data_IF_596839721025
#
_entry.id   IF_596839721025
#
_cell.length_a   1.000
_cell.length_b   1.000
_cell.length_c   1.000
_cell.angle_alpha   90.00
_cell.angle_beta   90.00
_cell.angle_gamma   90.00
#
_symmetry.space_group_name_H-M   'P 1'
#
loop_
_entity.id
_entity.type
_entity.pdbx_description
1 polymer ?
#
# COMPACT_ATOMS: atom_id res chain seq x y z
N UNK A 1 -8.68 15.47 15.59
CA UNK A 1 -7.92 15.79 16.71
C UNK A 1 -7.67 14.32 17.80
N UNK A 2 -6.36 14.36 17.83
CA UNK A 2 -5.84 12.87 18.32
C UNK A 2 -4.36 12.82 19.20
N UNK A 3 -3.71 11.84 20.07
CA UNK A 3 -2.73 11.58 20.86
C UNK A 3 -1.80 10.71 20.08
N UNK A 4 -0.46 10.93 20.35
CA UNK A 4 0.45 9.38 19.88
C UNK A 4 0.33 8.70 21.69
N UNK A 5 -0.06 7.45 21.68
CA UNK A 5 -0.27 6.58 22.97
C UNK A 5 0.01 4.77 22.36
N UNK A 6 0.59 4.34 23.09
CA UNK A 6 0.56 3.06 22.69
C UNK A 6 -0.28 2.42 23.53
N UNK A 7 -0.30 0.77 23.01
CA UNK A 7 -1.06 0.17 23.86
C UNK A 7 -0.47 -0.27 24.74
N UNK A 8 -1.09 -1.19 26.06
CA UNK A 8 0.33 -2.01 26.69
C UNK A 8 0.37 -3.51 26.10
N UNK A 9 -0.57 -3.96 25.30
CA UNK A 9 -0.56 -5.37 24.64
C UNK A 9 -1.59 -4.81 23.01
N UNK A 10 -1.43 -5.90 22.49
CA UNK A 10 -1.81 -5.93 21.58
C UNK A 10 -1.95 -7.55 21.41
N UNK A 11 -3.41 -8.65 21.43
CA UNK A 11 -4.00 -9.71 21.04
C UNK A 11 -4.65 -9.76 19.45
N UNK A 12 -3.79 -10.44 18.34
CA UNK A 12 -3.90 -10.89 17.18
C UNK A 12 -4.13 -12.29 17.18
N UNK A 13 -5.71 -12.61 17.47
CA UNK A 13 -6.56 -13.70 17.09
C UNK A 13 -6.77 -14.01 15.62
N UNK A 14 -6.10 -14.59 15.06
CA UNK A 14 -6.63 -15.15 13.39
C UNK A 14 -7.58 -15.90 13.04
N UNK A 15 -8.20 -16.45 14.41
CA UNK A 15 -9.48 -17.14 13.64
C UNK A 15 -10.63 -16.10 13.73
N UNK A 16 -10.66 -15.49 14.08
CA UNK A 16 -11.82 -14.04 13.67
C UNK A 16 -11.92 -13.61 12.22
N UNK A 17 -10.54 -13.94 11.53
CA UNK A 17 -10.40 -13.78 10.44
C UNK A 17 -10.96 -14.36 9.56
N UNK A 18 -11.81 -15.65 9.78
CA UNK A 18 -12.49 -16.67 9.38
C UNK A 18 -13.97 -16.67 8.74
N UNK A 19 -14.56 -15.28 9.79
CA UNK A 19 -15.92 -14.90 9.68
C UNK A 19 -15.88 -13.44 8.71
N UNK A 20 -14.58 -13.34 8.17
CA UNK A 20 -14.51 -11.82 7.75
C UNK A 20 -14.87 -11.77 6.31
N UNK A 21 -15.74 -11.10 5.69
CA UNK A 21 -16.38 -11.29 4.24
C UNK A 21 -14.77 -10.88 2.96
N UNK A 22 -14.65 -11.54 2.28
CA UNK A 22 -13.34 -12.07 1.60
C UNK A 22 -13.61 -10.83 0.40
N UNK A 23 -13.96 -9.58 0.54
CA UNK A 23 -13.21 -8.39 0.15
C UNK A 23 -12.89 -7.51 1.11
N UNK A 24 -13.03 -8.02 2.49
CA UNK A 24 -12.62 -6.98 3.76
C UNK A 24 -11.01 -7.62 4.00
N UNK A 25 -11.32 -9.28 4.39
CA UNK A 25 -9.90 -10.13 3.97
C UNK A 25 -9.00 -9.56 2.68
N UNK A 26 -9.58 -9.54 1.45
CA UNK A 26 -8.81 -9.16 0.53
C UNK A 26 -7.94 -7.41 0.72
N UNK A 27 -8.65 -6.90 1.47
CA UNK A 27 -8.02 -5.46 1.14
C UNK A 27 -6.88 -5.39 2.43
N UNK A 28 -6.96 -6.13 3.20
CA UNK A 28 -5.80 -6.16 4.01
C UNK A 28 -4.49 -6.35 3.18
N UNK A 29 -4.57 -7.49 2.38
CA UNK A 29 -3.08 -7.52 1.43
C UNK A 29 -2.82 -6.21 1.05
N UNK A 30 -3.26 -5.26 0.68
CA UNK A 30 -2.71 -4.35 0.15
C UNK A 30 -1.67 -3.52 1.06
N UNK A 31 -1.88 -3.73 2.31
CA UNK A 31 -0.65 -3.08 3.23
C UNK A 31 0.51 -3.98 3.11
N UNK A 32 0.13 -5.63 3.27
CA UNK A 32 0.95 -6.57 3.24
C UNK A 32 1.63 -6.13 2.03
N UNK A 33 1.31 -6.22 0.63
CA UNK A 33 2.49 -6.07 0.02
C UNK A 33 2.93 -4.66 -0.44
N UNK A 34 2.58 -3.84 0.48
CA UNK A 34 3.02 -2.29 0.40
C UNK A 34 4.56 -2.67 1.63
N UNK A 35 3.83 -3.20 2.41
CA UNK A 35 5.35 -3.29 2.82
C UNK A 35 6.48 -4.41 2.93
N UNK A 36 6.27 -5.44 1.44
CA UNK A 36 6.97 -5.81 0.77
C UNK A 36 7.56 -5.76 -0.35
N UNK A 37 6.86 -4.42 -0.95
CA UNK A 37 7.70 -3.29 -1.86
C UNK A 37 8.89 -2.52 -1.24
N UNK A 38 8.36 -2.00 -0.14
CA UNK A 38 9.24 -0.99 0.32
C UNK A 38 10.31 -1.56 1.54
N UNK A 39 9.98 -2.63 1.95
CA UNK A 39 11.57 -3.40 2.81
C UNK A 39 11.61 -4.75 3.18
N UNK A 40 11.02 -5.58 2.11
CA UNK A 40 11.13 -6.85 2.32
C UNK A 40 10.99 -7.69 0.85
N UNK A 41 11.93 -8.13 0.12
CA UNK A 41 11.53 -8.71 -1.40
C UNK A 41 11.12 -10.15 -1.49
N UNK A 42 11.95 -10.39 -0.12
CA UNK A 42 11.50 -12.44 0.32
C UNK A 42 10.31 -12.24 0.43
N UNK A 43 9.60 -11.66 1.40
CA UNK A 43 7.82 -11.40 1.78
C UNK A 43 7.12 -11.20 0.54
N UNK A 44 7.47 -10.67 -0.44
CA UNK A 44 6.90 -10.48 -2.31
C UNK A 44 6.78 -11.53 -2.60
N UNK A 45 8.08 -12.17 -2.83
CA UNK A 45 8.47 -13.47 -3.44
C UNK A 45 7.15 -15.11 -2.73
N UNK A 46 7.59 -15.01 -1.63
CA UNK A 46 6.52 -15.74 -0.84
C UNK A 46 5.50 -15.27 -1.26
N UNK A 47 4.26 -13.87 -0.98
CA UNK A 47 3.26 -13.67 -2.11
C UNK A 47 2.85 -13.82 -2.76
N UNK A 48 3.96 -14.10 -3.96
CA UNK A 48 3.93 -14.60 -5.35
C UNK A 48 3.85 -16.54 -5.77
N UNK A 49 3.75 -16.87 -4.52
CA UNK A 49 4.21 -18.23 -5.15
C UNK A 49 2.84 -18.90 -4.11
N UNK A 50 2.15 -17.94 -3.57
CA UNK A 50 0.43 -17.91 -3.48
C UNK A 50 -0.25 -17.87 -4.68
N UNK A 51 -1.06 -19.45 -5.26
CA UNK A 51 -2.19 -19.56 -5.81
C UNK A 51 -3.24 -18.39 -6.02
N UNK A 52 -3.48 -18.06 -7.05
CA UNK A 52 -4.43 -16.72 -7.63
C UNK A 52 -5.88 -17.25 -6.83
N UNK A 53 -6.72 -16.50 -6.42
CA UNK A 53 -8.10 -16.77 -5.64
C UNK A 53 -8.10 -17.04 -4.80
N UNK A 54 -6.68 -18.01 -4.61
CA UNK A 54 -6.78 -19.01 -3.12
C UNK A 54 -5.57 -18.42 -2.00
N UNK A 55 -5.74 -17.19 -1.76
CA UNK A 55 -5.33 -16.98 -0.53
C UNK A 55 -5.24 -18.04 0.85
N UNK A 56 -4.35 -18.27 1.23
CA UNK A 56 -4.13 -19.50 2.07
C UNK A 56 -5.49 -19.91 2.94
N UNK A 57 -6.27 -20.57 2.43
CA UNK A 57 -7.80 -20.56 3.47
C UNK A 57 -7.51 -20.99 4.55
N UNK A 58 -8.15 -20.07 6.00
CA UNK A 58 -8.18 -20.62 7.05
C UNK A 58 -8.99 -21.85 7.31
N UNK A 59 -9.04 -22.24 5.93
CA UNK A 59 -9.58 -23.86 5.85
C UNK A 59 -8.70 -24.97 6.38
N UNK A 60 -9.09 -25.86 7.35
CA UNK A 60 -8.43 -26.90 7.77
C UNK A 60 -7.58 -28.03 6.58
N UNK A 61 -6.43 -27.42 6.03
CA UNK A 61 -5.56 -28.25 5.58
C UNK A 61 -4.31 -27.86 5.59
N UNK A 62 -3.28 -28.59 6.69
CA UNK A 62 -1.69 -28.45 7.32
C UNK A 62 -1.01 -27.64 6.68
N UNK A 63 -1.50 -26.38 6.15
CA UNK A 63 -0.52 -25.24 5.91
C UNK A 63 -0.83 -23.34 5.82
N UNK A 64 -2.51 -23.79 6.20
CA UNK A 64 -2.51 -22.40 5.44
C UNK A 64 -2.67 -21.11 7.07
N UNK A 65 -3.16 -21.52 8.30
CA UNK A 65 -2.78 -20.64 9.65
C UNK A 65 -1.61 -20.05 9.66
N UNK A 66 -0.58 -21.40 10.06
CA UNK A 66 1.22 -20.90 10.63
C UNK A 66 1.35 -19.81 9.37
N UNK A 67 1.58 -19.82 7.89
CA UNK A 67 1.60 -19.53 7.11
C UNK A 67 1.17 -17.64 6.85
N UNK A 68 -0.13 -17.72 7.69
CA UNK A 68 -0.52 -16.41 7.49
C UNK A 68 -0.27 -15.40 8.64
N UNK A 69 -0.25 -16.49 10.14
CA UNK A 69 -0.24 -15.84 11.24
C UNK A 69 1.70 -15.20 11.06
N UNK A 70 2.64 -15.98 10.37
CA UNK A 70 3.99 -15.92 9.93
C UNK A 70 3.73 -14.71 9.40
N UNK A 71 3.35 -14.40 8.24
CA UNK A 71 3.03 -13.25 7.63
C UNK A 71 2.69 -12.30 8.76
N UNK A 72 1.63 -12.20 8.90
CA UNK A 72 1.35 -10.96 9.83
C UNK A 72 2.08 -10.69 10.89
N UNK A 73 2.88 -11.31 11.26
CA UNK A 73 4.13 -11.20 12.56
C UNK A 73 4.97 -10.46 11.33
N UNK A 74 5.37 -11.08 10.46
CA UNK A 74 6.42 -10.45 9.79
C UNK A 74 5.86 -8.40 9.06
N UNK A 75 4.88 -8.93 8.32
CA UNK A 75 4.02 -7.58 8.56
C UNK A 75 4.25 -6.17 9.59
N UNK A 76 3.86 -6.98 11.29
CA UNK A 76 4.36 -5.90 12.41
C UNK A 76 5.84 -5.93 12.40
N UNK A 77 6.79 -6.97 12.06
CA UNK A 77 8.11 -6.71 12.63
C UNK A 77 8.28 -5.09 11.39
N UNK A 78 7.95 -5.82 10.37
CA UNK A 78 8.75 -4.10 9.28
C UNK A 78 8.37 -2.46 9.74
N UNK A 79 6.61 -2.81 10.38
CA UNK A 79 6.13 -1.35 10.79
C UNK A 79 6.79 -1.38 12.06
N UNK A 80 6.93 -2.25 12.67
CA UNK A 80 7.44 -1.51 14.16
C UNK A 80 9.35 -1.35 14.23
N UNK A 81 9.61 -1.76 13.15
CA UNK A 81 11.41 -1.59 12.68
C UNK A 81 11.17 -0.09 12.17
N UNK A 82 10.28 0.28 11.49
CA UNK A 82 10.14 1.54 11.01
C UNK A 82 9.61 2.89 11.88
N UNK A 83 8.66 2.54 12.36
CA UNK A 83 8.20 3.19 13.23
C UNK A 83 9.42 3.39 14.48
N UNK A 84 9.85 2.19 15.27
CA UNK A 84 10.84 2.52 16.07
C UNK A 84 12.30 3.51 16.05
N UNK A 85 12.24 3.73 14.18
CA UNK A 85 13.32 4.74 14.10
C UNK A 85 12.83 6.02 14.20
N UNK A 86 12.03 6.12 14.26
CA UNK A 86 11.35 7.73 13.58
C UNK A 86 9.73 7.57 14.48
N UNK A 87 9.62 7.76 15.63
CA UNK A 87 8.17 7.23 16.28
C UNK A 87 6.88 8.51 15.99
N UNK A 88 7.87 9.50 16.27
CA UNK A 88 7.29 11.23 16.15
C UNK A 88 7.25 11.87 14.69
N UNK A 89 7.47 11.10 13.69
CA UNK A 89 7.96 11.41 12.20
C UNK A 89 8.92 12.97 11.86
N UNK A 90 9.81 12.66 12.79
CA UNK A 90 10.78 14.08 12.84
C UNK A 90 12.03 13.68 11.56
N UNK A 91 12.38 12.74 11.34
CA UNK A 91 13.06 11.93 10.27
C UNK A 91 12.95 11.57 9.02
N UNK A 92 11.28 11.49 9.02
CA UNK A 92 11.16 10.98 7.65
C UNK A 92 11.05 9.20 7.36
N UNK A 93 12.33 8.78 8.17
CA UNK A 93 12.11 7.27 8.22
C UNK A 93 10.55 6.79 8.20
N UNK A 94 9.32 6.82 9.04
CA UNK A 94 8.38 6.58 9.09
C UNK A 94 7.15 6.81 7.86
N UNK A 95 7.91 8.09 7.30
CA UNK A 95 7.20 8.09 5.77
C UNK A 95 7.17 7.17 4.38
N UNK A 96 8.04 6.32 4.65
CA UNK A 96 7.87 5.23 3.77
C UNK A 96 7.01 3.94 3.99
N UNK A 97 6.44 4.32 4.95
CA UNK A 97 5.31 3.58 5.10
C UNK A 97 3.88 4.19 4.41
N UNK A 98 3.75 5.21 3.92
CA UNK A 98 3.02 6.24 2.95
C UNK A 98 3.07 5.84 1.33
N UNK A 99 3.49 4.86 1.12
CA UNK A 99 4.28 4.20 -0.17
C UNK A 99 2.50 4.04 -0.83
N UNK A 100 2.37 4.71 -1.84
CA UNK A 100 0.91 4.71 -2.77
C UNK A 100 0.27 5.18 -1.81
N UNK A 101 -0.55 5.74 -0.05
CA UNK A 101 -1.14 6.56 0.28
C UNK A 101 -1.48 7.77 -0.06
N UNK A 102 -0.04 8.36 -0.61
CA UNK A 102 -0.31 10.09 -1.24
C UNK A 102 -1.92 9.73 -2.13
N UNK A 103 -1.63 9.43 -2.73
CA UNK A 103 -2.63 8.80 -4.05
C UNK A 103 -3.81 8.05 -3.42
N UNK A 104 -3.84 7.13 -2.78
CA UNK A 104 -4.51 6.00 -1.76
C UNK A 104 -5.98 6.72 -1.27
N UNK A 105 -5.45 7.71 -0.49
CA UNK A 105 -6.39 8.84 0.07
C UNK A 105 -6.87 10.05 -0.52
N UNK A 106 -6.34 10.52 -1.37
CA UNK A 106 -6.80 11.40 -2.65
C UNK A 106 -8.07 10.40 -3.13
N UNK A 107 -7.93 8.88 -3.56
CA UNK A 107 -8.65 8.35 -4.05
C UNK A 107 -10.02 7.65 -3.17
N UNK A 108 -9.69 7.65 -2.06
CA UNK A 108 -10.88 7.51 -0.89
C UNK A 108 -11.55 8.35 -0.51
N UNK A 109 -11.39 9.66 -1.10
CA UNK A 109 -11.33 11.38 -0.59
C UNK A 109 -12.47 11.16 -2.00
N UNK A 110 -12.38 11.14 -3.13
CA UNK A 110 -12.51 11.36 -4.31
C UNK A 110 -13.91 10.52 -4.45
N UNK A 111 -14.09 9.24 -3.78
CA UNK A 111 -14.87 8.38 -3.62
C UNK A 111 -15.83 8.32 -2.73
N UNK A 112 -15.39 9.67 -1.77
CA UNK A 112 -16.86 10.19 -0.49
C UNK A 112 -16.34 8.97 0.61
N UNK A 113 -15.61 8.24 0.56
CA UNK A 113 -15.24 7.15 1.76
C UNK A 113 -16.06 5.94 1.84
N UNK A 114 -16.99 5.66 0.71
CA UNK A 114 -18.14 5.01 0.27
C UNK A 114 -17.82 3.86 -0.84
N UNK A 115 -17.00 4.56 -1.78
CA UNK A 115 -16.70 3.79 -3.22
C UNK A 115 -16.05 2.15 -3.11
N UNK A 116 -14.75 3.01 -2.42
CA UNK A 116 -13.89 2.04 -2.17
C UNK A 116 -13.20 1.60 -0.70
N UNK A 117 -13.02 0.57 -0.43
CA UNK A 117 -12.71 0.12 1.21
C UNK A 117 -11.26 1.31 0.71
N UNK A 118 -10.23 1.23 2.31
CA UNK A 118 -9.14 1.19 2.51
C UNK A 118 -8.06 1.08 1.48
N UNK A 119 -7.87 -0.96 1.77
CA UNK A 119 -7.13 -1.51 0.69
C UNK A 119 -7.41 -1.08 -0.77
N UNK A 120 -8.46 -1.09 -1.10
CA UNK A 120 -8.73 -0.99 -2.47
C UNK A 120 -8.11 0.31 -3.42
N UNK A 121 -8.79 1.39 -2.47
CA UNK A 121 -7.65 2.85 -3.02
C UNK A 121 -6.27 2.81 -2.75
N UNK A 122 -5.79 2.21 -1.69
CA UNK A 122 -4.17 1.97 -1.71
C UNK A 122 -3.67 1.31 -3.00
N UNK A 123 -4.45 -0.05 -2.96
CA UNK A 123 -3.78 -0.38 -4.19
C UNK A 123 -3.56 0.09 -5.43
N UNK A 124 -4.64 1.31 -5.85
CA UNK A 124 -4.23 1.91 -7.10
C UNK A 124 -3.35 3.02 -6.91
N UNK A 125 -3.60 3.27 -5.37
CA UNK A 125 -2.41 4.38 -4.87
C UNK A 125 -1.01 3.47 -4.97
N UNK A 126 -0.91 2.36 -4.76
CA UNK A 126 0.64 1.58 -5.15
C UNK A 126 1.24 1.40 -6.90
N UNK A 127 0.32 1.36 -7.50
CA UNK A 127 -0.16 1.67 -8.75
C UNK A 127 0.33 2.62 -9.33
N UNK A 128 -0.50 3.72 -9.18
CA UNK A 128 0.08 4.91 -9.51
C UNK A 128 1.48 5.67 -8.76
N UNK A 129 2.11 5.02 -7.81
CA UNK A 129 3.33 5.31 -7.01
C UNK A 129 4.23 4.24 -7.81
N UNK A 130 4.32 3.53 -8.55
CA UNK A 130 5.13 2.18 -9.31
C UNK A 130 5.11 3.32 -10.48
N UNK A 131 3.86 3.72 -11.23
CA UNK A 131 4.19 4.25 -12.26
C UNK A 131 5.04 5.33 -12.46
N UNK A 132 4.59 6.45 -11.00
CA UNK A 132 5.91 7.20 -10.85
C UNK A 132 7.67 7.04 -10.76
N UNK A 133 7.13 6.05 -9.77
CA UNK A 133 8.90 5.21 -9.83
C UNK A 133 9.79 4.61 -10.52
N UNK A 134 8.78 4.26 -11.76
CA UNK A 134 9.56 3.94 -13.02
C UNK A 134 10.54 5.53 -13.67
N UNK A 135 9.82 6.20 -13.41
CA UNK A 135 10.25 7.88 -13.98
C UNK A 135 11.07 8.23 -13.55
N UNK A 136 10.83 8.46 -12.07
CA UNK A 136 11.45 8.81 -10.77
C UNK A 136 12.48 8.43 -10.19
N UNK A 137 12.82 7.12 -10.04
CA UNK A 137 13.30 5.98 -8.82
C UNK A 137 14.26 4.84 -9.68
N UNK A 138 14.27 4.33 -11.28
CA UNK A 138 14.57 3.30 -11.83
C UNK A 138 13.82 1.92 -11.50
N UNK A 139 12.54 2.02 -10.73
CA UNK A 139 11.64 0.93 -11.01
C UNK A 139 11.63 0.16 -11.86
N UNK A 140 11.85 -1.23 -12.31
CA UNK A 140 11.95 -1.56 -13.93
C UNK A 140 10.45 -2.31 -14.61
N UNK A 141 9.99 -2.03 -15.21
CA UNK A 141 8.66 -2.89 -16.09
C UNK A 141 8.60 -3.89 -15.37
N UNK A 142 9.35 -4.58 -15.51
CA UNK A 142 8.80 -5.83 -14.52
C UNK A 142 8.34 -6.04 -13.92
N UNK A 143 9.75 -5.10 -12.69
CA UNK A 143 8.89 -5.40 -11.61
C UNK A 143 7.40 -4.65 -10.98
N UNK A 144 7.34 -3.59 -11.68
CA UNK A 144 5.79 -2.61 -11.85
C UNK A 144 4.63 -3.63 -12.37
N UNK A 145 5.14 -4.57 -13.39
CA UNK A 145 4.48 -5.59 -13.58
C UNK A 145 3.54 -6.34 -12.96
N UNK A 146 5.06 -7.00 -11.77
CA UNK A 146 4.54 -7.54 -10.90
C UNK A 146 4.73 -7.41 -9.40
N UNK A 147 4.35 -6.18 -9.18
CA UNK A 147 3.49 -5.49 -8.40
C UNK A 147 2.11 -5.35 -8.73
N UNK A 148 1.80 -5.10 -9.71
CA UNK A 148 0.31 -5.15 -10.56
C UNK A 148 -0.58 -6.08 -10.86
N UNK A 149 0.29 -7.07 -11.06
CA UNK A 149 0.23 -8.54 -10.95
C UNK A 149 -0.27 -9.28 -9.87
N UNK A 150 0.78 -8.92 -8.98
CA UNK A 150 0.16 -9.52 -7.42
C UNK A 150 -0.91 -8.82 -6.85
N UNK A 151 -1.38 -7.98 -7.26
CA UNK A 151 -2.33 -6.89 -6.34
C UNK A 151 -3.77 -7.60 -7.06
N UNK A 152 -3.63 -7.74 -8.42
CA UNK A 152 -4.92 -8.93 -8.92
C UNK A 152 -5.11 -9.29 -8.63
N UNK A 153 -3.88 -10.88 -8.02
CA UNK A 153 -3.75 -11.51 -7.69
C UNK A 153 -5.00 -11.86 -6.11
N UNK A 154 -4.77 -10.85 -5.54
CA UNK A 154 -5.53 -10.70 -4.28
C UNK A 154 -7.15 -10.08 -4.32
N UNK A 155 -7.71 -10.19 -5.65
CA UNK A 155 -8.83 -9.14 -6.22
C UNK A 155 -8.85 -7.94 -5.80
N UNK A 156 -7.48 -6.98 -5.75
CA UNK A 156 -7.60 -5.66 -5.87
C UNK A 156 -7.94 -5.09 -6.48
N UNK A 157 -8.53 -3.79 -6.81
CA UNK A 157 -8.34 -3.09 -8.56
C UNK A 157 -7.08 -2.73 -8.40
N UNK A 158 -6.31 -2.89 -9.89
CA UNK A 158 -5.26 -1.86 -10.29
C UNK A 158 -5.94 -0.99 -11.79
N UNK A 159 -7.10 -0.26 -11.93
CA UNK A 159 -7.66 0.10 -12.45
C UNK A 159 -8.74 1.03 -12.02
N UNK A 160 -8.50 2.42 -12.36
CA UNK A 160 -9.99 3.05 -11.73
C UNK A 160 -11.20 3.37 -12.58
N UNK A 161 -12.65 3.00 -12.22
CA UNK A 161 -14.00 3.03 -13.23
C UNK A 161 -13.42 3.64 -14.13
N UNK A 162 -13.81 4.03 -15.53
CA UNK A 162 -13.80 4.73 -16.10
C UNK A 162 -14.62 5.96 -16.00
N UNK A 163 -15.74 5.67 -15.52
CA UNK A 163 -16.63 6.89 -14.96
C UNK A 163 -16.20 7.55 -13.65
N UNK A 164 -15.48 7.04 -12.89
CA UNK A 164 -14.58 7.48 -11.84
C UNK A 164 -13.82 8.98 -12.30
N UNK A 165 -13.61 10.63 -11.92
CA UNK A 165 -13.46 11.75 -12.27
C UNK A 165 -12.25 11.69 -11.64
N UNK A 166 -11.12 11.93 -12.58
CA UNK A 166 -9.85 12.19 -12.50
C UNK A 166 -9.45 13.06 -12.11
N UNK A 167 -10.65 14.39 -12.43
CA UNK A 167 -9.94 15.63 -12.03
C UNK A 167 -10.55 15.66 -9.97
N UNK A 168 -11.33 14.95 -9.82
CA UNK A 168 -11.45 14.80 -8.07
C UNK A 168 -10.35 14.55 -7.41
N UNK A 169 -9.87 13.37 -8.12
CA UNK A 169 -8.55 12.86 -7.50
C UNK A 169 -7.98 14.46 -7.41
N UNK A 170 -7.38 14.91 -8.54
CA UNK A 170 -6.18 15.53 -8.55
C UNK A 170 -7.04 16.81 -7.42
N UNK A 171 -7.93 17.38 -7.40
CA UNK A 171 -8.44 18.23 -6.40
C UNK A 171 -8.23 17.76 -5.02
N UNK A 172 -8.48 16.57 -4.25
CA UNK A 172 -7.84 15.64 -3.63
C UNK A 172 -6.61 15.69 -2.83
N UNK A 173 -5.60 15.61 -4.02
CA UNK A 173 -4.25 15.51 -3.60
C UNK A 173 -3.87 16.90 -2.89
N UNK A 174 -4.52 17.83 -3.58
CA UNK A 174 -4.12 19.37 -2.93
C UNK A 174 -4.51 19.83 -1.80
N UNK A 175 -5.31 19.26 -0.91
CA UNK A 175 -5.49 19.13 0.20
C UNK A 175 -5.08 18.09 1.53
N UNK A 176 -4.29 17.17 0.73
CA UNK A 176 -2.90 17.04 1.62
C UNK A 176 -1.93 17.47 1.76
N UNK A 177 -1.70 18.15 3.56
CA UNK A 177 -0.54 19.12 4.04
C UNK A 177 0.32 18.56 3.33
N UNK A 178 0.87 17.58 2.58
CA UNK A 178 1.90 17.62 2.27
C UNK A 178 2.63 18.13 0.91
N UNK A 179 1.63 18.90 0.24
CA UNK A 179 1.44 19.31 -1.07
C UNK A 179 1.48 21.26 -0.43
N UNK A 180 1.26 21.54 0.77
CA UNK A 180 1.36 23.10 0.83
C UNK A 180 2.92 23.34 1.00
N UNK A 181 3.74 24.37 1.05
CA UNK A 181 4.90 25.16 0.91
C UNK A 181 5.86 24.45 0.02
N UNK A 182 5.46 23.73 -1.27
CA UNK A 182 6.33 23.05 -2.85
C UNK A 182 7.46 21.83 -2.03
N UNK A 183 7.16 21.71 -1.48
CA UNK A 183 8.33 20.37 -0.96
C UNK A 183 7.51 18.71 -0.72
N UNK A 184 6.96 18.58 -1.76
CA UNK A 184 6.50 17.13 -1.78
C UNK A 184 7.11 15.83 -1.64
N UNK A 185 6.77 15.34 0.01
CA UNK A 185 7.60 14.04 -0.06
C UNK A 185 6.72 13.45 -0.32
N UNK A 186 7.61 12.93 -1.70
CA UNK A 186 6.68 11.44 -2.37
C UNK A 186 7.05 10.08 -1.63
N UNK A 187 6.87 8.69 -1.87
CA UNK A 187 7.62 7.72 -1.49
C UNK A 187 7.43 6.67 -2.83
N UNK A 188 8.66 6.59 -3.25
CA UNK A 188 8.79 5.99 -4.75
C UNK A 188 10.16 4.74 -4.10
N UNK A 189 9.76 3.67 -5.36
CA UNK A 189 10.85 2.57 -5.24
C UNK A 189 11.75 2.16 -6.18
N UNK A 190 13.13 2.16 -5.71
CA UNK A 190 13.80 2.19 -7.18
C UNK A 190 13.61 0.32 -7.40
N UNK A 191 13.55 -0.57 -6.34
CA UNK A 191 13.36 -1.87 -6.43
C UNK A 191 12.45 -2.25 -5.50
N UNK A 192 11.51 -3.73 -5.79
CA UNK A 192 10.99 -4.28 -4.72
C UNK A 192 12.12 -4.76 -3.60
N UNK A 193 11.44 -3.84 -2.51
CA UNK A 193 12.12 -4.62 -1.01
C UNK A 193 12.49 -3.36 -0.34
N UNK A 194 12.84 -1.87 -1.28
CA UNK A 194 13.61 -0.63 -1.20
C UNK A 194 12.55 1.07 -0.78
N UNK A 195 12.44 0.99 -0.71
CA UNK A 195 12.01 2.67 -0.82
C UNK A 195 12.72 3.79 -0.09
N UNK A 196 12.04 5.05 -1.29
CA UNK A 196 13.23 6.01 -0.44
C UNK A 196 11.78 7.18 -0.71
N UNK A 197 12.01 8.54 0.20
CA UNK A 197 11.13 9.62 -0.11
C UNK A 197 11.85 10.56 -1.15
N UNK A 198 11.16 10.85 -2.08
CA UNK A 198 11.82 11.82 -3.55
C UNK A 198 10.87 13.11 -3.42
N UNK A 199 11.82 14.08 -3.46
CA UNK A 199 11.18 15.57 -3.49
C UNK A 199 11.05 15.82 -5.06
N UNK A 200 11.11 15.07 -6.04
CA UNK A 200 11.63 15.27 -7.11
C UNK A 200 10.49 15.06 -8.02
N UNK A 201 8.98 14.48 -7.33
CA UNK A 201 8.26 14.22 -7.99
C UNK A 201 7.18 15.70 -7.80
N UNK A 202 6.66 15.69 -9.75
CA UNK A 202 5.93 17.22 -9.91
C UNK A 202 4.45 17.01 -9.88
N UNK A 203 3.56 17.63 -9.67
CA UNK A 203 2.42 17.75 -10.18
C UNK A 203 1.98 17.08 -11.22
N UNK A 204 3.03 17.18 -12.59
CA UNK A 204 3.20 16.68 -13.63
C UNK A 204 2.97 15.06 -13.56
N UNK A 205 3.91 14.84 -12.96
CA UNK A 205 4.11 13.11 -12.86
C UNK A 205 2.80 12.47 -12.06
N UNK A 206 2.16 13.25 -10.97
CA UNK A 206 1.27 12.86 -10.22
C UNK A 206 -0.09 12.62 -11.46
N UNK A 207 -0.40 14.15 -11.86
CA UNK A 207 -1.60 13.74 -13.00
C UNK A 207 -1.28 12.49 -14.45
N UNK A 208 -0.02 12.36 -14.93
CA UNK A 208 0.31 11.04 -15.18
C UNK A 208 -0.03 9.81 -15.11
N UNK A 209 0.88 10.02 -13.70
CA UNK A 209 0.24 8.37 -13.15
C UNK A 209 -1.25 8.68 -12.61
N UNK A 210 -2.13 9.77 -12.58
CA UNK A 210 -3.90 9.32 -12.19
C UNK A 210 -4.76 9.19 -13.48
N UNK A 211 -4.05 9.73 -14.67
CA UNK A 211 -4.45 9.58 -15.88
C UNK A 211 -4.30 8.47 -16.14
N UNK A 212 -3.35 7.53 -15.87
CA UNK A 212 -2.88 5.98 -16.02
C UNK A 212 -3.52 5.06 -15.39
N UNK A 213 -4.80 5.56 -14.09
CA UNK A 213 -4.83 4.65 -13.76
C UNK A 213 -6.54 3.96 -14.74
#
# INVERSE_FOLDING_TARGET
>A
IGAIHHPSFVIDDVDVLRTLPRREFNQGFAEIIKHAVIADAKMFRTLQSWKAGDPPSLGSGVAGAPVLQSLIKRNIQIKSRIVAKDERDETGERALLNFGHTLGHAIERAGGYRKFLHGEALSLGIVAACAISLKKAGLSPDQRDSIVNLLRRFQLPTRLPRNFLRKKILEAVKFDKKFEAGKVRFIVTPQIGTAHVSREVTMKDVREAIDGL
#
